data_IF_748195601900
#
_entry.id   IF_748195601900
#
_cell.length_a   1.000
_cell.length_b   1.000
_cell.length_c   1.000
_cell.angle_alpha   90.00
_cell.angle_beta   90.00
_cell.angle_gamma   90.00
#
_symmetry.space_group_name_H-M   'P 1'
#
loop_
_entity.id
_entity.type
_entity.pdbx_description
1 polymer ?
#
# COMPACT_ATOMS: atom_id res chain seq x y z
N UNK A 1 4.63 1.33 -19.80
CA UNK A 1 4.14 1.12 -18.42
C UNK A 1 3.94 -0.02 -17.38
N UNK A 2 3.73 -1.47 -18.27
CA UNK A 2 3.44 -2.78 -18.10
C UNK A 2 4.80 -2.96 -17.12
N UNK A 3 5.63 -2.56 -17.65
CA UNK A 3 7.51 -2.98 -16.82
C UNK A 3 7.48 -2.50 -15.27
N UNK A 4 7.01 -1.33 -15.34
CA UNK A 4 7.37 -0.05 -13.97
C UNK A 4 5.98 -1.14 -12.86
N UNK A 5 4.53 -1.48 -13.40
CA UNK A 5 4.19 -1.99 -12.55
C UNK A 5 4.06 -3.22 -12.31
N UNK A 6 4.79 -4.17 -12.55
CA UNK A 6 5.31 -5.48 -12.50
C UNK A 6 6.31 -4.73 -11.52
N UNK A 7 7.10 -3.90 -11.52
CA UNK A 7 8.41 -3.65 -10.12
C UNK A 7 7.17 -3.26 -9.26
N UNK A 8 6.64 -2.21 -9.15
CA UNK A 8 5.46 -1.82 -8.51
C UNK A 8 4.78 -2.88 -7.42
N UNK A 9 4.30 -3.66 -8.38
CA UNK A 9 3.71 -5.30 -7.57
C UNK A 9 4.53 -5.70 -6.94
N UNK A 10 5.88 -6.01 -7.38
CA UNK A 10 6.56 -6.92 -6.50
C UNK A 10 6.92 -6.33 -5.03
N UNK A 11 7.61 -4.90 -5.40
CA UNK A 11 7.50 -3.66 -4.12
C UNK A 11 6.81 -3.79 -2.89
N UNK A 12 5.25 -4.22 -3.27
CA UNK A 12 4.24 -3.82 -2.20
C UNK A 12 4.46 -5.19 -1.90
N UNK A 13 4.39 -6.66 -2.46
CA UNK A 13 4.36 -7.43 -2.20
C UNK A 13 5.66 -7.80 -1.09
N UNK A 14 6.55 -7.69 -1.35
CA UNK A 14 8.32 -7.98 -0.71
C UNK A 14 7.75 -7.24 1.01
N UNK A 15 7.06 -5.57 0.63
CA UNK A 15 7.10 -5.08 1.70
C UNK A 15 5.66 -5.53 3.44
N UNK A 16 4.58 -5.98 2.29
CA UNK A 16 3.62 -6.73 3.23
C UNK A 16 4.37 -8.12 3.84
N UNK A 17 4.94 -8.78 3.42
CA UNK A 17 5.56 -10.27 3.83
C UNK A 17 6.09 -9.70 4.71
N UNK A 18 6.89 -8.90 4.50
CA UNK A 18 8.09 -8.17 5.96
C UNK A 18 7.33 -7.76 7.03
N UNK A 19 6.25 -7.02 6.81
CA UNK A 19 5.64 -6.77 7.74
C UNK A 19 4.93 -7.65 8.49
N UNK A 20 4.59 -8.51 8.18
CA UNK A 20 3.86 -9.77 8.48
C UNK A 20 5.18 -10.58 8.71
N UNK A 21 6.20 -10.96 8.32
CA UNK A 21 7.09 -12.12 8.92
C UNK A 21 7.66 -11.01 10.37
N UNK A 22 7.82 -10.19 10.68
CA UNK A 22 7.84 -9.49 12.07
C UNK A 22 7.01 -9.01 12.96
N UNK A 23 5.72 -9.86 12.42
CA UNK A 23 4.59 -9.70 13.38
C UNK A 23 4.23 -7.91 13.52
N UNK A 24 4.30 -6.98 12.45
CA UNK A 24 4.29 -5.27 12.87
C UNK A 24 2.70 -5.21 12.54
N UNK A 25 2.04 -6.00 11.83
CA UNK A 25 0.84 -5.51 10.57
C UNK A 25 0.29 -7.57 10.73
N UNK A 26 -0.91 -6.95 11.56
CA UNK A 26 -1.80 -8.36 11.05
C UNK A 26 -3.01 -7.63 10.07
N UNK A 27 -2.78 -7.78 8.71
CA UNK A 27 -4.38 -7.79 8.44
C UNK A 27 -4.92 -8.72 7.86
N UNK A 28 -6.34 -8.04 7.59
CA UNK A 28 -7.46 -9.28 6.57
C UNK A 28 -7.31 -9.26 5.18
N UNK A 29 -8.09 -9.96 4.70
CA UNK A 29 -7.96 -9.88 2.96
C UNK A 29 -8.49 -8.45 2.64
N UNK A 30 -9.33 -7.94 3.44
CA UNK A 30 -10.25 -6.26 2.79
C UNK A 30 -9.18 -5.30 2.94
N UNK A 31 -8.46 -5.23 4.42
CA UNK A 31 -6.95 -3.95 4.63
C UNK A 31 -5.80 -4.38 4.16
N UNK A 32 -5.55 -5.65 3.42
CA UNK A 32 -4.86 -6.18 2.49
C UNK A 32 -5.32 -5.72 1.33
N UNK A 33 -6.00 -5.50 0.86
CA UNK A 33 -6.55 -4.92 -0.82
C UNK A 33 -6.51 -3.71 -0.81
N UNK A 34 -7.09 -2.87 0.21
CA UNK A 34 -7.04 -1.45 0.68
C UNK A 34 -5.21 -0.99 0.61
N UNK A 35 -4.70 -1.72 1.44
CA UNK A 35 -3.11 -1.48 1.31
C UNK A 35 -2.73 -1.39 0.03
N UNK A 36 -3.02 -2.42 -0.48
CA UNK A 36 -2.04 -2.62 -2.03
C UNK A 36 -2.61 -1.61 -3.14
N UNK A 37 -3.87 -1.25 -3.07
CA UNK A 37 -4.50 -0.54 -3.77
C UNK A 37 -3.90 1.29 -3.82
N UNK A 38 -3.75 1.30 -2.24
CA UNK A 38 -2.99 2.58 -1.55
C UNK A 38 -1.61 3.05 -1.84
N UNK A 39 -0.91 1.78 -1.80
CA UNK A 39 0.42 1.51 -2.22
C UNK A 39 1.11 1.49 -3.93
N UNK A 40 0.04 0.80 -3.86
CA UNK A 40 0.21 1.40 -5.89
C UNK A 40 -0.20 2.15 -6.47
N UNK A 41 -1.15 3.22 -6.08
CA UNK A 41 -1.11 4.21 -6.50
C UNK A 41 -0.04 5.14 -6.43
N UNK A 42 0.73 5.36 -5.16
CA UNK A 42 1.77 6.25 -4.83
C UNK A 42 3.34 5.17 -5.98
N UNK A 43 3.30 4.39 -5.67
CA UNK A 43 4.43 3.67 -7.04
C UNK A 43 4.17 4.11 -8.08
N UNK A 44 3.05 4.01 -9.23
CA UNK A 44 2.89 3.99 -9.95
C UNK A 44 2.09 5.33 -10.62
N UNK A 45 2.13 6.31 -9.48
CA UNK A 45 1.32 7.62 -9.64
C UNK A 45 2.62 8.60 -9.61
N UNK A 46 3.29 9.15 -10.89
CA UNK A 46 3.59 10.07 -11.06
C UNK A 46 3.11 11.55 -10.53
N UNK A 47 3.97 12.67 -9.58
CA UNK A 47 3.59 13.62 -9.04
C UNK A 47 2.32 13.75 -8.21
N UNK A 48 2.63 13.64 -6.89
CA UNK A 48 1.70 14.18 -5.63
C UNK A 48 0.19 13.13 -5.14
N UNK A 49 1.38 12.29 -4.78
CA UNK A 49 0.40 11.53 -3.57
C UNK A 49 -0.06 12.46 -2.94
N UNK A 50 -0.94 12.85 -3.04
CA UNK A 50 -1.94 13.51 -1.87
C UNK A 50 -2.10 12.68 -0.59
N UNK A 51 -1.18 12.82 0.90
CA UNK A 51 -1.89 11.98 1.92
C UNK A 51 -3.57 11.92 2.36
N UNK A 52 -4.39 11.04 2.02
CA UNK A 52 -5.36 11.04 2.64
C UNK A 52 -5.48 11.13 3.98
N UNK A 53 -5.54 12.05 4.59
CA UNK A 53 -5.59 12.41 6.25
C UNK A 53 -7.67 11.89 6.26
N UNK A 54 -7.05 11.24 6.77
CA UNK A 54 -8.68 10.57 7.68
C UNK A 54 -8.64 11.71 8.77
N UNK A 55 -9.16 12.73 9.03
CA UNK A 55 -9.40 13.67 9.64
C UNK A 55 -10.74 13.21 10.56
N UNK A 56 -11.15 12.05 10.40
CA UNK A 56 -12.14 11.74 11.38
C UNK A 56 -12.30 12.23 12.67
N UNK A 57 -12.75 12.94 12.71
CA UNK A 57 -13.53 13.90 13.94
C UNK A 57 -13.13 12.93 14.72
N UNK A 58 -12.25 12.64 16.08
CA UNK A 58 -12.78 11.68 17.27
C UNK A 58 -13.77 12.58 17.73
N UNK A 59 -15.32 12.91 17.05
CA UNK A 59 -16.57 13.32 18.34
C UNK A 59 -17.71 12.84 17.62
#
# INVERSE_FOLDING_TARGET
>A
RQMIVEGAVGMVEMALSKLNEHDIVHLDEERKAAMVSNLMVVLCGNKDAQPIVNSGSLY
#
